data_IF_759056441638
#
_entry.id   IF_759056441638
#
_cell.length_a   1.000
_cell.length_b   1.000
_cell.length_c   1.000
_cell.angle_alpha   90.00
_cell.angle_beta   90.00
_cell.angle_gamma   90.00
#
_symmetry.space_group_name_H-M   'P 1'
#
loop_
_entity.id
_entity.type
_entity.pdbx_description
1 polymer ?
#
# COMPACT_ATOMS: atom_id res chain seq x y z
N UNK A 1 -17.15 -9.48 13.35
CA UNK A 1 -16.46 -9.05 12.33
C UNK A 1 -16.20 -7.16 12.94
N UNK A 2 -15.12 -6.90 13.59
CA UNK A 2 -14.54 -5.50 13.97
C UNK A 2 -14.37 -5.12 12.69
N UNK A 3 -14.43 -3.31 12.66
CA UNK A 3 -13.60 -2.74 11.26
C UNK A 3 -12.42 -3.33 11.04
N UNK A 4 -12.24 -4.02 9.83
CA UNK A 4 -10.61 -4.25 9.43
C UNK A 4 -10.02 -2.74 9.37
N UNK A 5 -8.64 -2.50 9.64
CA UNK A 5 -7.96 -1.32 9.74
C UNK A 5 -7.13 -1.41 8.11
N UNK A 6 -7.33 -0.39 7.79
CA UNK A 6 -6.56 0.48 6.39
C UNK A 6 -5.44 -1.03 6.16
N UNK A 7 -4.13 -1.51 7.30
CA UNK A 7 -2.94 -2.41 7.26
C UNK A 7 -3.63 -3.73 7.06
N UNK A 8 -4.38 -3.93 7.82
CA UNK A 8 -5.30 -4.81 7.98
C UNK A 8 -5.54 -5.52 6.44
N UNK A 9 -6.77 -4.63 5.65
CA UNK A 9 -7.06 -4.72 4.17
C UNK A 9 -5.80 -4.84 3.54
N UNK A 10 -4.70 -3.74 3.50
CA UNK A 10 -3.61 -4.39 2.62
C UNK A 10 -2.76 -5.33 3.25
N UNK A 11 -2.57 -5.92 4.12
CA UNK A 11 -1.93 -7.11 4.11
C UNK A 11 -3.09 -8.66 3.66
N UNK A 12 -4.16 -8.04 3.35
CA UNK A 12 -5.07 -9.38 3.22
C UNK A 12 -5.64 -9.08 1.11
N UNK A 13 -5.34 -8.12 1.14
CA UNK A 13 -5.19 -8.00 -0.41
C UNK A 13 -4.10 -8.46 -0.81
N UNK A 14 -2.76 -8.44 -0.63
CA UNK A 14 -1.83 -8.59 -0.99
C UNK A 14 -1.47 -9.84 -1.20
N UNK A 15 -2.26 -10.84 0.38
CA UNK A 15 -1.98 -12.27 -0.27
C UNK A 15 -3.22 -13.03 -0.57
N UNK A 16 -4.28 -11.83 -1.27
CA UNK A 16 -5.39 -12.18 -1.93
C UNK A 16 -4.99 -13.39 -3.00
N UNK A 17 -5.55 -14.37 -3.49
CA UNK A 17 -5.20 -15.04 -5.32
C UNK A 17 -5.73 -14.10 -5.95
N UNK A 18 -6.82 -13.23 -5.82
CA UNK A 18 -7.90 -12.64 -6.70
C UNK A 18 -7.29 -11.42 -7.15
N UNK A 19 -6.48 -11.02 -6.26
CA UNK A 19 -5.89 -9.64 -6.26
C UNK A 19 -4.27 -9.60 -6.98
N UNK A 20 -4.50 -9.25 -7.94
CA UNK A 20 -2.90 -9.11 -8.96
C UNK A 20 -2.58 -7.64 -9.19
N UNK A 21 -3.15 -6.63 -8.66
CA UNK A 21 -2.65 -5.24 -8.75
C UNK A 21 -1.67 -5.25 -7.02
N UNK A 22 -1.79 -5.59 -6.87
CA UNK A 22 -0.65 -5.76 -5.02
C UNK A 22 0.23 -6.63 -5.40
N UNK A 23 1.51 -6.84 -5.01
CA UNK A 23 2.40 -7.81 -4.43
C UNK A 23 3.43 -7.40 -3.74
N UNK A 24 3.85 -8.39 -3.17
CA UNK A 24 5.05 -8.43 -2.54
C UNK A 24 6.80 -7.73 -3.00
N UNK A 25 7.56 -7.24 -2.90
CA UNK A 25 8.55 -7.01 -3.42
C UNK A 25 9.58 -8.47 -3.10
N UNK A 26 10.67 -8.35 -3.78
CA UNK A 26 11.25 -10.15 -3.80
C UNK A 26 11.61 -10.51 -2.73
N UNK A 27 12.10 -9.09 -1.52
CA UNK A 27 12.33 -9.83 -0.35
C UNK A 27 10.81 -9.91 0.67
N UNK A 28 10.16 -9.56 0.45
CA UNK A 28 8.93 -9.72 1.55
C UNK A 28 8.63 -8.33 2.42
N UNK A 29 9.57 -7.01 1.91
CA UNK A 29 9.75 -6.05 3.08
C UNK A 29 8.74 -4.71 2.52
N UNK A 30 8.45 -5.17 0.97
CA UNK A 30 7.93 -3.97 0.46
C UNK A 30 6.36 -4.30 -0.51
N UNK A 31 5.83 -2.78 -1.15
CA UNK A 31 4.60 -3.75 -1.80
C UNK A 31 4.76 -2.67 -3.32
N UNK A 32 4.72 -3.46 -4.27
CA UNK A 32 4.29 -3.33 -5.37
C UNK A 32 3.09 -3.27 -5.93
N UNK A 33 2.40 -1.69 -6.50
CA UNK A 33 0.44 -1.47 -6.59
C UNK A 33 0.74 -1.16 -7.89
N UNK A 34 0.21 -1.96 -8.68
CA UNK A 34 0.19 -1.37 -9.83
C UNK A 34 -1.12 -0.61 -10.10
N UNK A 35 -0.80 0.82 -10.31
CA UNK A 35 -2.04 1.90 -10.25
C UNK A 35 -3.31 1.37 -11.33
N UNK A 36 -2.77 1.27 -11.97
CA UNK A 36 -3.78 0.73 -13.45
C UNK A 36 -4.87 -0.08 -12.91
N UNK A 37 -4.42 -1.40 -12.70
CA UNK A 37 -4.77 -2.15 -12.24
C UNK A 37 -5.82 -2.18 -10.62
N UNK A 38 -4.89 -1.90 -10.17
CA UNK A 38 -5.14 -1.23 -8.52
C UNK A 38 -6.85 -0.24 -8.92
N UNK A 39 -6.75 0.41 -9.61
CA UNK A 39 -8.00 0.99 -10.25
C UNK A 39 -8.88 0.50 -10.82
N UNK A 40 -8.25 -0.64 -11.72
CA UNK A 40 -9.72 -1.39 -12.60
C UNK A 40 -10.44 -2.54 -11.41
N UNK A 41 -9.33 -3.63 -10.64
CA UNK A 41 -10.30 -4.19 -9.77
C UNK A 41 -10.87 -4.29 -8.33
N UNK A 42 -9.94 -2.67 -8.02
CA UNK A 42 -10.39 -2.83 -6.86
C UNK A 42 -11.28 -0.97 -6.48
N UNK A 43 -11.01 -0.48 -7.27
CA UNK A 43 -12.10 0.83 -7.24
C UNK A 43 -12.98 1.23 -8.39
N UNK A 44 -12.54 -0.01 -9.65
CA UNK A 44 -12.83 0.36 -10.87
C UNK A 44 -14.61 -0.71 -11.53
N UNK A 45 -14.87 -1.43 -10.30
CA UNK A 45 -16.20 -1.62 -11.12
C UNK A 45 -16.79 -1.73 -9.59
N UNK A 46 -18.02 -0.55 -9.31
CA UNK A 46 -18.83 -0.52 -8.47
C UNK A 46 -19.60 -2.27 -8.21
N UNK A 47 -19.39 -2.30 -6.54
CA UNK A 47 -19.90 -3.51 -6.10
C UNK A 47 -21.32 -4.07 -6.80
N UNK A 48 -21.30 -4.91 -7.85
CA UNK A 48 -22.49 -5.31 -8.86
C UNK A 48 -22.57 -6.71 -8.84
N UNK A 49 -21.98 -7.89 -8.77
CA UNK A 49 -21.94 -8.72 -8.64
C UNK A 49 -22.01 -9.44 -7.06
N UNK A 50 -22.88 -9.53 -6.51
CA UNK A 50 -22.84 -10.80 -5.04
C UNK A 50 -22.04 -10.53 -4.22
N UNK A 51 -22.64 -8.93 -3.24
CA UNK A 51 -22.51 -9.66 -1.15
C UNK A 51 -20.89 -8.96 -1.21
N UNK A 52 -19.98 -8.72 -1.80
CA UNK A 52 -18.31 -8.63 -1.57
C UNK A 52 -18.01 -7.05 -1.10
N UNK A 53 -18.21 -6.93 0.01
CA UNK A 53 -17.74 -5.88 1.03
C UNK A 53 -16.96 -5.10 0.47
N UNK A 54 -17.49 -4.08 -0.13
CA UNK A 54 -15.89 -3.01 -0.67
C UNK A 54 -14.76 -3.07 0.45
N UNK A 55 -13.64 -3.08 -0.25
CA UNK A 55 -12.31 -2.82 0.05
C UNK A 55 -12.24 -1.75 0.82
N UNK A 56 -12.33 -0.78 -0.41
CA UNK A 56 -11.99 0.65 -0.01
C UNK A 56 -13.30 1.64 -0.51
N UNK A 57 -14.08 2.45 0.54
CA UNK A 57 -15.01 3.71 0.03
C UNK A 57 -14.63 4.29 -0.61
N UNK A 58 -13.14 4.36 -1.36
CA UNK A 58 -12.96 5.29 -2.22
C UNK A 58 -12.73 4.81 -3.90
N UNK A 59 -13.22 5.85 -4.66
CA UNK A 59 -12.34 5.75 -5.91
C UNK A 59 -11.55 6.33 -6.34
N UNK A 60 -10.62 6.53 -5.88
CA UNK A 60 -9.34 8.07 -6.27
C UNK A 60 -8.27 7.16 -5.56
N UNK A 61 -7.54 6.51 -6.23
CA UNK A 61 -5.94 6.01 -5.80
C UNK A 61 -5.34 7.07 -4.80
N UNK A 62 -5.30 8.79 -5.13
CA UNK A 62 -4.77 9.33 -4.23
C UNK A 62 -5.05 9.07 -2.84
N UNK A 63 -6.29 8.22 -2.57
CA UNK A 63 -6.77 8.08 -1.46
C UNK A 63 -6.35 7.25 -0.58
N UNK A 64 -5.72 6.06 -1.19
CA UNK A 64 -5.03 5.13 -0.87
C UNK A 64 -3.65 5.60 -0.84
N UNK A 65 -2.76 5.99 -1.45
CA UNK A 65 -1.69 6.73 -1.12
C UNK A 65 -1.80 7.63 0.30
N UNK A 66 -2.91 8.19 0.33
CA UNK A 66 -2.97 8.99 1.73
C UNK A 66 -3.13 8.42 2.97
N UNK A 67 -3.94 7.14 2.60
CA UNK A 67 -4.16 5.94 3.66
C UNK A 67 -2.46 5.61 3.70
N UNK A 68 -1.76 5.13 3.08
CA UNK A 68 -0.24 4.79 2.99
C UNK A 68 0.66 5.30 3.59
N UNK A 69 0.84 6.78 3.02
CA UNK A 69 1.27 7.93 3.98
C UNK A 69 0.68 7.69 5.54
N UNK A 70 -0.28 8.02 5.93
CA UNK A 70 -0.68 8.09 7.01
C UNK A 70 -0.53 6.98 7.71
N UNK A 71 -0.13 5.47 7.33
CA UNK A 71 0.46 4.76 8.25
C UNK A 71 2.26 4.47 8.46
N UNK A 72 2.75 5.38 7.48
CA UNK A 72 4.16 5.41 7.49
C UNK A 72 4.83 4.62 6.43
N UNK A 73 3.94 4.51 4.96
CA UNK A 73 4.77 3.93 4.35
C UNK A 73 5.28 5.09 3.16
N UNK A 74 5.94 4.45 3.17
CA UNK A 74 7.22 5.69 1.94
C UNK A 74 7.26 4.47 0.52
N UNK A 75 7.21 6.31 -0.25
CA UNK A 75 7.78 5.53 -1.59
C UNK A 75 8.63 4.76 -1.85
N UNK A 76 9.54 4.33 -2.27
CA UNK A 76 10.73 3.95 -2.73
C UNK A 76 10.40 4.34 -3.91
N UNK A 77 11.98 4.99 -4.48
CA UNK A 77 11.79 5.67 -5.44
C UNK A 77 13.19 5.04 -5.85
N UNK A 78 13.27 4.44 -7.07
CA UNK A 78 14.77 4.20 -7.54
C UNK A 78 15.56 5.30 -8.16
N UNK A 79 16.58 5.84 -7.25
CA UNK A 79 16.98 7.25 -7.83
C UNK A 79 17.54 6.68 -8.77
N UNK A 80 17.42 7.32 -10.05
CA UNK A 80 18.69 6.43 -11.46
C UNK A 80 20.03 7.17 -11.51
N UNK A 81 20.60 7.50 -10.11
CA UNK A 81 21.97 7.98 -9.87
C UNK A 81 22.98 7.25 -9.43
N UNK A 82 22.57 6.21 -11.24
CA UNK A 82 24.28 6.06 -11.58
C UNK A 82 24.17 6.15 -13.00
N UNK A 83 24.25 7.10 -13.44
CA UNK A 83 24.13 7.49 -14.96
C UNK A 83 25.17 9.09 -15.09
N UNK A 84 25.94 9.55 -15.83
CA UNK A 84 26.43 10.49 -15.75
C UNK A 84 25.83 12.01 -16.04
N UNK A 85 26.40 13.02 -15.47
CA UNK A 85 25.59 14.49 -15.71
C UNK A 85 25.31 14.67 -17.46
N UNK A 86 24.43 14.47 -17.64
CA UNK A 86 24.54 14.85 -19.63
C UNK A 86 23.39 14.38 -20.35
N UNK A 87 21.99 13.20 -19.56
CA UNK A 87 21.21 13.15 -20.25
C UNK A 87 20.15 12.85 -19.48
N UNK A 88 19.66 14.38 -20.21
CA UNK A 88 17.89 14.90 -20.36
C UNK A 88 16.98 13.23 -20.29
N UNK A 89 15.84 13.75 -18.92
CA UNK A 89 15.00 12.76 -18.83
C UNK A 89 14.12 12.92 -19.75
N UNK A 90 14.71 11.64 -20.35
CA UNK A 90 13.67 10.73 -21.61
C UNK A 90 12.79 10.95 -21.14
N UNK A 91 11.55 10.87 -21.18
CA UNK A 91 9.84 10.22 -21.12
C UNK A 91 9.94 8.79 -20.74
N UNK A 92 9.96 8.02 -19.88
CA UNK A 92 10.07 6.19 -20.56
C UNK A 92 8.95 5.76 -21.13
N UNK A 93 8.80 6.43 -22.60
CA UNK A 93 8.31 5.39 -23.25
C UNK A 93 9.27 4.08 -24.34
N UNK A 94 9.24 3.11 -23.77
CA UNK A 94 10.06 2.25 -24.33
C UNK A 94 9.21 0.74 -23.74
N UNK A 95 8.56 0.43 -24.64
CA UNK A 95 8.26 -0.99 -24.38
C UNK A 95 9.21 -2.29 -24.35
N UNK A 96 8.66 -3.11 -23.30
CA UNK A 96 8.92 -4.26 -22.72
C UNK A 96 7.44 -4.96 -23.34
N UNK A 97 7.48 -6.33 -23.62
CA UNK A 97 6.51 -6.84 -23.98
C UNK A 97 5.87 -7.76 -23.30
N UNK A 98 5.42 -7.13 -22.39
CA UNK A 98 4.20 -7.99 -21.36
C UNK A 98 3.09 -7.29 -21.10
N UNK A 99 2.43 -7.26 -22.13
CA UNK A 99 0.37 -6.78 -22.50
C UNK A 99 -0.07 -7.35 -21.00
N UNK A 100 -0.09 -6.60 -20.29
CA UNK A 100 -1.33 -5.76 -19.20
C UNK A 100 -0.99 -4.89 -18.34
N UNK A 101 -1.56 -3.82 -18.46
CA UNK A 101 -1.47 -2.58 -17.59
C UNK A 101 -0.25 -1.63 -17.71
N UNK A 102 -0.98 -0.25 -18.56
CA UNK A 102 0.19 0.19 -19.10
C UNK A 102 -0.23 1.92 -17.88
N UNK A 103 -0.09 1.36 -16.54
CA UNK A 103 -0.68 2.34 -15.33
C UNK A 103 1.16 2.15 -15.00
N UNK A 104 1.63 3.45 -13.81
CA UNK A 104 2.45 3.40 -13.14
C UNK A 104 2.86 2.41 -11.85
N UNK A 105 3.75 1.41 -11.96
CA UNK A 105 4.06 1.08 -10.91
C UNK A 105 4.84 1.64 -9.44
N UNK A 106 3.91 1.53 -8.45
CA UNK A 106 4.46 2.39 -7.03
C UNK A 106 4.67 1.17 -6.00
N UNK A 107 6.37 1.53 -5.80
CA UNK A 107 6.80 0.55 -4.60
C UNK A 107 6.91 1.31 -3.27
N UNK A 108 5.68 1.00 -2.28
CA UNK A 108 5.84 1.33 -1.18
C UNK A 108 6.77 0.33 0.05
N UNK A 109 7.35 0.37 0.94
CA UNK A 109 7.93 0.34 2.28
C UNK A 109 7.54 0.70 3.75
N UNK A 110 7.21 -0.36 4.31
CA UNK A 110 7.09 0.02 5.67
C UNK A 110 8.32 -1.15 6.87
N UNK A 111 8.59 -0.69 8.10
CA UNK A 111 9.46 -2.19 8.37
C UNK A 111 8.52 -2.99 9.10
N UNK A 112 7.44 -2.43 9.67
CA UNK A 112 6.46 -3.45 10.10
C UNK A 112 5.25 -4.25 9.18
N UNK A 113 5.67 -3.73 7.95
CA UNK A 113 4.74 -4.41 6.96
C UNK A 113 5.58 -5.18 6.27
N UNK A 114 5.75 -7.12 6.28
CA UNK A 114 6.25 -7.99 6.39
C UNK A 114 5.47 -9.67 5.83
N UNK A 115 6.00 -10.11 4.93
CA UNK A 115 5.27 -10.86 3.94
C UNK A 115 5.63 -12.50 5.57
N UNK A 116 4.37 -12.88 5.58
CA UNK A 116 4.84 -14.25 6.66
C UNK A 116 4.13 -13.24 8.41
N UNK A 117 4.49 -12.08 8.35
CA UNK A 117 4.93 -11.73 9.77
C UNK A 117 3.39 -10.35 10.27
N UNK A 118 2.49 -11.19 10.13
CA UNK A 118 1.04 -10.74 10.70
C UNK A 118 0.91 -9.48 11.52
N UNK A 119 1.85 -10.47 12.76
CA UNK A 119 2.21 -10.00 13.97
C UNK A 119 2.91 -8.49 14.49
N UNK A 120 3.43 -7.97 12.81
CA UNK A 120 4.10 -6.81 12.97
C UNK A 120 3.18 -5.60 12.54
N UNK A 121 1.99 -5.83 12.13
CA UNK A 121 1.10 -4.75 11.94
C UNK A 121 0.15 -4.10 13.02
N UNK A 122 0.33 -5.05 14.40
CA UNK A 122 0.16 -4.06 15.32
C UNK A 122 0.80 -2.92 16.03
N UNK A 123 2.36 -2.77 15.32
CA UNK A 123 3.56 -1.60 15.61
C UNK A 123 2.81 -0.77 14.36
N UNK A 124 2.29 -0.62 13.13
CA UNK A 124 1.58 0.61 12.27
C UNK A 124 0.76 1.17 12.85
N UNK A 125 1.27 2.18 13.31
CA UNK A 125 -0.19 3.44 13.82
C UNK A 125 -0.41 4.28 13.05
N UNK A 126 -1.20 4.95 13.35
CA UNK A 126 -2.02 6.35 11.95
C UNK A 126 -1.01 7.14 12.52
N UNK A 127 -0.52 7.65 11.69
CA UNK A 127 -0.05 9.25 11.75
C UNK A 127 -0.79 10.17 11.68
N UNK A 128 -1.95 10.40 12.25
CA UNK A 128 -2.52 11.85 12.36
C UNK A 128 -2.03 12.75 13.24
N UNK A 129 -1.83 14.03 13.21
CA UNK A 129 -1.45 15.43 13.66
C UNK A 129 -1.62 14.88 15.13
N UNK A 130 -2.84 14.52 15.81
CA UNK A 130 -2.23 14.12 17.21
C UNK A 130 -1.92 12.99 18.00
N UNK A 131 -1.79 12.35 17.01
CA UNK A 131 -0.83 11.25 16.86
C UNK A 131 0.53 11.46 16.85
N UNK A 132 0.80 11.93 15.98
CA UNK A 132 2.27 12.46 16.14
C UNK A 132 2.53 13.97 17.44
N UNK A 133 1.93 14.48 17.37
CA UNK A 133 1.54 15.16 18.72
C UNK A 133 1.98 14.57 20.14
N UNK A 134 1.58 13.55 20.16
CA UNK A 134 1.30 12.52 21.09
C UNK A 134 2.87 11.94 21.44
N UNK A 135 3.80 11.34 19.84
CA UNK A 135 4.83 10.87 20.01
C UNK A 135 5.38 11.49 20.43
N UNK A 136 5.69 13.06 20.17
CA UNK A 136 6.30 14.16 20.11
C UNK A 136 6.48 14.44 21.61
N UNK A 137 5.45 14.43 22.27
CA UNK A 137 5.45 14.40 23.58
C UNK A 137 6.30 13.11 24.79
N UNK A 138 6.50 11.90 23.86
CA UNK A 138 6.44 10.11 24.36
C UNK A 138 5.65 10.04 24.97
N UNK A 139 4.35 9.89 24.50
CA UNK A 139 2.81 9.10 24.75
C UNK A 139 2.71 7.98 23.71
N UNK A 140 2.27 7.22 24.01
CA UNK A 140 2.26 6.23 23.44
C UNK A 140 1.01 6.29 22.33
N UNK A 141 0.64 5.95 21.52
CA UNK A 141 -0.10 6.15 20.43
C UNK A 141 -0.62 4.30 20.26
N UNK A 142 -1.86 4.13 20.80
CA UNK A 142 -2.29 2.90 20.25
C UNK A 142 -2.89 2.20 18.83
N UNK A 143 -2.44 1.50 18.52
CA UNK A 143 -2.60 0.75 17.23
C UNK A 143 -4.61 0.53 16.95
N UNK A 144 -5.42 0.76 16.60
CA UNK A 144 -6.91 0.36 16.52
C UNK A 144 -7.00 -0.84 16.11
N UNK A 145 -5.99 -2.03 16.30
CA UNK A 145 -6.48 -3.23 15.38
C UNK A 145 -7.46 -4.17 15.99
N UNK A 146 -7.92 -4.67 15.47
CA UNK A 146 -9.15 -6.14 16.40
C UNK A 146 -7.94 -7.12 17.22
N UNK A 147 -8.68 -7.20 18.60
CA UNK A 147 -7.98 -8.60 19.08
C UNK A 147 -7.41 -9.23 18.51
N UNK A 148 -7.81 -9.90 17.48
CA UNK A 148 -7.33 -11.25 16.97
C UNK A 148 -5.58 -11.13 16.24
N UNK A 149 -5.64 -10.05 16.01
CA UNK A 149 -4.05 -9.77 15.98
C UNK A 149 -2.91 -9.38 16.67
N UNK A 150 -3.48 -9.61 18.21
CA UNK A 150 -2.74 -9.66 19.16
C UNK A 150 -2.11 -10.65 20.16
N UNK A 151 -1.92 -12.01 19.60
CA UNK A 151 -1.77 -13.38 20.06
C UNK A 151 -0.51 -13.70 19.43
#
# INVERSE_FOLDING_TARGET
>A
PGPCTFPIKLWLLVNSPCVHSVRWDARGEGLFIDQGLFEQELLGMGSGAAGEEEFFKTKNFGSIVRQLNLYGFHKVTVSPASSAPGSRPMSSSARGDTSYSDGPLHHFWNPHFRYGRPDLLVNIKRLTKANKEKLDAGLEVTSRLPDDFQH
#
